data_IF_677920771344
#
_entry.id   IF_677920771344
#
_cell.length_a   1.000
_cell.length_b   1.000
_cell.length_c   1.000
_cell.angle_alpha   90.00
_cell.angle_beta   90.00
_cell.angle_gamma   90.00
#
_symmetry.space_group_name_H-M   'P 1'
#
loop_
_entity.id
_entity.type
_entity.pdbx_description
1 polymer ?
#
# COMPACT_ATOMS: atom_id res chain seq x y z
N UNK A 1 -3.62 -41.90 -19.13
CA UNK A 1 -4.01 -41.11 -19.49
C UNK A 1 -3.73 -39.69 -18.65
N UNK A 2 -2.65 -39.24 -19.01
CA UNK A 2 -1.91 -38.07 -18.10
C UNK A 2 -2.72 -36.47 -18.20
N UNK A 3 -3.24 -35.96 -16.84
CA UNK A 3 -3.74 -34.89 -17.30
C UNK A 3 -2.34 -34.12 -17.04
N UNK A 4 -1.65 -33.43 -18.14
CA UNK A 4 -0.88 -32.30 -18.15
C UNK A 4 -1.39 -31.04 -17.99
N UNK A 5 -1.42 -30.25 -16.81
CA UNK A 5 -1.08 -28.96 -16.21
C UNK A 5 -0.44 -28.25 -16.70
N UNK A 6 -1.10 -26.96 -17.40
CA UNK A 6 -0.95 -26.13 -17.99
C UNK A 6 -0.87 -24.90 -17.38
N UNK A 7 0.67 -24.17 -16.92
CA UNK A 7 0.94 -23.14 -15.99
C UNK A 7 0.72 -21.96 -16.87
N UNK A 8 -0.24 -21.63 -16.72
CA UNK A 8 -0.55 -19.87 -17.29
C UNK A 8 0.22 -18.70 -16.38
N UNK A 9 1.36 -18.48 -17.24
CA UNK A 9 2.14 -16.96 -16.51
C UNK A 9 1.58 -15.74 -16.62
N UNK A 10 0.78 -15.20 -16.00
CA UNK A 10 0.64 -13.33 -15.99
C UNK A 10 1.70 -12.74 -15.55
N UNK A 11 2.50 -12.56 -16.60
CA UNK A 11 3.43 -11.60 -16.53
C UNK A 11 3.00 -10.30 -15.84
N UNK A 12 3.65 -10.28 -14.63
CA UNK A 12 3.75 -8.89 -13.79
C UNK A 12 5.36 -8.19 -13.92
N UNK A 13 5.68 -7.92 -14.62
CA UNK A 13 7.21 -6.76 -15.01
C UNK A 13 7.21 -5.65 -14.17
N UNK A 14 7.97 -5.52 -12.71
CA UNK A 14 8.40 -4.52 -11.88
C UNK A 14 9.25 -3.78 -12.48
N UNK A 15 9.81 -3.31 -13.13
CA UNK A 15 11.23 -2.52 -13.67
C UNK A 15 10.80 -0.88 -13.67
N UNK A 16 11.88 -0.47 -12.73
CA UNK A 16 11.69 0.87 -12.37
C UNK A 16 12.57 1.82 -12.75
N UNK A 17 12.01 3.01 -13.78
CA UNK A 17 12.71 3.93 -14.66
C UNK A 17 12.90 5.19 -14.56
N UNK A 18 13.61 5.94 -13.94
CA UNK A 18 13.40 7.68 -13.93
C UNK A 18 13.54 8.43 -15.13
N UNK A 19 12.86 9.39 -14.80
CA UNK A 19 12.61 10.43 -15.75
C UNK A 19 13.39 11.80 -15.34
N UNK A 20 14.79 11.97 -15.75
CA UNK A 20 15.29 13.06 -15.39
C UNK A 20 14.92 14.87 -16.08
N UNK A 21 14.23 15.48 -14.87
CA UNK A 21 13.98 16.81 -15.61
C UNK A 21 15.11 17.95 -15.06
N UNK A 22 15.77 18.62 -15.89
CA UNK A 22 16.74 19.35 -15.10
C UNK A 22 16.61 20.64 -15.22
N UNK A 23 16.39 20.65 -13.91
CA UNK A 23 16.05 22.70 -13.38
C UNK A 23 17.04 23.01 -13.78
N UNK A 24 17.20 24.39 -14.00
CA UNK A 24 18.12 25.54 -13.53
C UNK A 24 17.64 26.75 -12.94
N UNK A 25 18.56 26.62 -11.32
CA UNK A 25 18.20 27.66 -10.72
C UNK A 25 18.61 29.34 -11.39
N UNK A 26 18.17 30.07 -10.04
CA UNK A 26 18.26 31.05 -9.79
C UNK A 26 17.42 32.36 -9.69
N UNK A 27 16.83 33.44 -8.76
CA UNK A 27 17.37 33.70 -7.53
C UNK A 27 17.11 35.05 -6.89
N UNK A 28 17.08 35.10 -5.58
CA UNK A 28 17.14 36.17 -5.00
C UNK A 28 16.39 36.25 -3.80
N UNK A 29 17.51 36.78 -2.23
CA UNK A 29 16.49 36.74 -1.40
C UNK A 29 15.75 38.37 -1.28
N UNK A 30 15.14 38.26 -0.29
CA UNK A 30 15.19 39.88 0.49
C UNK A 30 14.10 39.43 1.88
N UNK A 31 14.93 40.29 2.82
CA UNK A 31 14.64 40.25 4.55
C UNK A 31 13.57 41.56 4.78
N UNK A 32 12.85 40.91 5.92
CA UNK A 32 12.41 41.82 6.79
C UNK A 32 12.09 41.27 7.90
N UNK A 33 12.72 41.87 8.76
CA UNK A 33 12.51 41.62 10.14
C UNK A 33 12.03 43.01 10.97
N UNK A 34 10.75 42.46 11.82
CA UNK A 34 9.75 43.32 12.69
C UNK A 34 9.04 42.26 13.77
N UNK A 35 8.57 42.37 14.61
CA UNK A 35 8.80 42.81 15.90
C UNK A 35 7.93 42.38 17.05
N UNK A 36 8.52 42.14 18.30
CA UNK A 36 8.67 41.37 19.59
C UNK A 36 7.02 41.51 19.97
N UNK A 37 6.61 40.68 20.52
CA UNK A 37 5.65 41.04 21.76
C UNK A 37 5.28 39.68 22.35
N UNK A 38 6.24 39.60 23.45
CA UNK A 38 6.34 38.25 24.61
C UNK A 38 4.68 38.33 25.08
N UNK A 39 3.98 37.48 25.02
CA UNK A 39 3.06 36.78 26.32
C UNK A 39 3.33 35.73 26.44
N UNK A 40 3.80 35.59 27.61
CA UNK A 40 3.96 33.88 28.38
C UNK A 40 3.15 33.24 27.95
N UNK A 41 2.97 32.03 27.11
CA UNK A 41 2.42 30.83 27.25
C UNK A 41 3.87 29.94 27.90
N UNK A 42 2.86 29.27 28.30
CA UNK A 42 3.67 27.59 28.60
C UNK A 42 3.70 27.16 27.25
N UNK A 43 5.04 26.98 26.45
CA UNK A 43 4.78 26.42 25.00
C UNK A 43 4.95 24.99 25.29
N UNK A 44 3.55 24.06 25.71
CA UNK A 44 3.51 22.83 25.17
C UNK A 44 4.50 22.57 23.50
N UNK A 45 5.70 22.07 23.54
CA UNK A 45 6.58 22.37 22.56
C UNK A 45 5.51 21.35 21.47
N UNK A 46 4.81 22.09 21.18
CA UNK A 46 3.70 20.64 19.97
C UNK A 46 4.94 20.27 19.04
N UNK A 47 4.28 19.21 19.10
CA UNK A 47 5.20 17.95 18.61
C UNK A 47 5.18 18.14 17.17
N UNK A 48 6.25 18.14 16.52
CA UNK A 48 6.48 18.63 15.35
C UNK A 48 6.84 17.40 14.68
N UNK A 49 6.16 16.18 13.99
CA UNK A 49 6.41 15.72 13.15
C UNK A 49 6.70 16.47 11.65
N UNK A 50 8.19 15.12 11.79
CA UNK A 50 9.08 15.90 10.52
C UNK A 50 9.24 14.53 10.07
N UNK A 51 9.03 13.94 8.61
CA UNK A 51 9.05 12.65 7.43
C UNK A 51 10.03 13.17 6.83
N UNK A 52 11.52 12.95 7.46
CA UNK A 52 12.78 13.24 6.51
C UNK A 52 12.92 12.52 5.62
N UNK A 53 12.72 12.44 4.32
CA UNK A 53 13.34 11.45 3.50
C UNK A 53 14.86 11.37 3.50
N UNK A 54 15.25 10.39 3.65
CA UNK A 54 16.66 10.03 3.19
C UNK A 54 17.54 10.39 4.41
N UNK A 55 16.98 10.88 5.42
CA UNK A 55 18.00 11.39 7.24
C UNK A 55 18.21 10.02 7.39
N UNK A 56 19.71 9.88 7.51
CA UNK A 56 20.23 8.92 7.91
C UNK A 56 19.90 7.03 7.16
N UNK A 57 19.14 7.29 5.81
CA UNK A 57 19.32 5.80 5.42
C UNK A 57 20.63 5.16 5.28
N UNK A 58 20.48 3.79 6.47
CA UNK A 58 21.84 3.01 6.03
C UNK A 58 22.38 3.00 4.58
N UNK A 59 23.62 3.06 4.53
CA UNK A 59 24.60 2.68 2.88
C UNK A 59 24.66 1.34 2.82
N UNK A 60 24.74 0.52 3.87
CA UNK A 60 25.09 -1.05 3.80
C UNK A 60 23.99 -1.72 4.50
N UNK A 61 23.64 -2.77 4.43
CA UNK A 61 22.17 -4.13 4.62
C UNK A 61 23.07 -4.26 6.08
N UNK A 62 24.12 -4.41 6.68
CA UNK A 62 24.78 -3.97 8.21
C UNK A 62 24.45 -3.02 8.86
N UNK A 63 24.48 -1.97 8.13
CA UNK A 63 24.28 -0.56 8.91
C UNK A 63 22.27 -0.83 9.19
N UNK A 64 21.68 -1.56 8.42
CA UNK A 64 20.14 -1.52 8.19
C UNK A 64 19.77 -2.35 9.67
N UNK A 65 20.24 -3.72 9.25
CA UNK A 65 19.60 -4.68 10.68
C UNK A 65 19.49 -4.04 11.62
N UNK A 66 19.94 -3.54 12.96
CA UNK A 66 19.73 -2.41 13.51
C UNK A 66 18.43 -1.77 14.06
N UNK A 67 18.31 -1.15 12.96
CA UNK A 67 17.27 -0.39 12.63
C UNK A 67 15.78 -0.96 12.30
N UNK A 68 16.33 -1.93 11.03
CA UNK A 68 15.05 -3.02 11.03
C UNK A 68 14.58 -3.38 12.42
N UNK A 69 15.52 -3.86 13.09
CA UNK A 69 15.37 -4.94 14.46
C UNK A 69 14.20 -4.28 15.44
N UNK A 70 14.71 -2.57 15.35
CA UNK A 70 14.22 -2.04 16.21
C UNK A 70 12.76 -1.55 16.45
N UNK A 71 12.92 -2.03 14.93
CA UNK A 71 11.31 -1.25 14.17
C UNK A 71 10.50 -2.57 14.35
N UNK A 72 10.67 -3.96 14.48
CA UNK A 72 9.76 -4.71 14.26
C UNK A 72 9.60 -4.98 15.76
N UNK A 73 10.53 -4.75 16.38
CA UNK A 73 10.58 -4.38 18.22
C UNK A 73 9.40 -3.59 18.55
N UNK A 74 9.37 -2.75 18.25
CA UNK A 74 8.44 -1.52 18.88
C UNK A 74 6.92 -1.79 18.13
N UNK A 75 6.88 -1.89 16.54
CA UNK A 75 5.81 -2.83 16.00
C UNK A 75 5.35 -3.75 17.05
N UNK A 76 5.93 -5.13 17.25
CA UNK A 76 5.27 -5.93 18.16
C UNK A 76 5.29 -5.42 19.48
N UNK A 77 5.44 -4.51 19.80
CA UNK A 77 4.92 -3.49 21.26
C UNK A 77 3.32 -2.93 21.19
N UNK A 78 3.03 -2.46 20.34
CA UNK A 78 1.74 -1.72 19.39
C UNK A 78 1.04 -2.21 18.79
N UNK A 79 1.23 -3.96 17.89
CA UNK A 79 0.24 -4.83 17.47
C UNK A 79 -1.32 -4.50 17.61
N UNK A 80 -1.12 -5.16 18.80
CA UNK A 80 -3.12 -5.33 19.45
C UNK A 80 -3.34 -3.64 19.30
N UNK A 81 -2.94 -2.56 19.88
CA UNK A 81 -3.55 -1.53 19.21
C UNK A 81 -3.74 -1.34 17.89
N UNK A 82 -2.76 -0.88 16.70
CA UNK A 82 -3.28 -0.70 15.50
C UNK A 82 -4.20 -2.37 15.08
N UNK A 83 -3.64 -3.38 15.75
CA UNK A 83 -5.28 -4.21 15.28
C UNK A 83 -5.02 -5.58 16.04
N UNK A 84 -6.13 -5.11 16.80
CA UNK A 84 -6.63 -6.03 17.56
C UNK A 84 -6.66 -8.06 17.31
N UNK A 85 -5.97 -8.68 18.31
CA UNK A 85 -5.59 -10.24 18.07
C UNK A 85 -5.08 -10.50 16.32
N UNK A 86 -4.23 -9.21 15.80
CA UNK A 86 -3.91 -9.49 14.52
C UNK A 86 -2.89 -11.07 14.26
N UNK A 87 -2.96 -11.67 13.21
CA UNK A 87 -2.15 -12.55 13.24
C UNK A 87 -0.78 -12.36 12.48
N UNK A 88 -0.56 -11.00 12.31
CA UNK A 88 1.31 -10.35 11.91
C UNK A 88 1.77 -9.97 12.86
N UNK A 89 1.71 -10.58 14.04
CA UNK A 89 2.48 -9.98 15.18
C UNK A 89 3.17 -11.39 15.92
N UNK A 90 4.17 -11.15 16.46
CA UNK A 90 5.07 -12.48 16.79
C UNK A 90 5.47 -13.05 15.78
N UNK A 91 5.71 -12.51 14.75
CA UNK A 91 6.82 -13.09 13.30
C UNK A 91 7.82 -13.01 13.30
N UNK A 92 8.88 -13.66 13.02
CA UNK A 92 10.58 -13.60 13.10
C UNK A 92 10.53 -13.15 11.41
N UNK A 93 11.78 -12.34 10.99
CA UNK A 93 11.93 -12.28 10.20
C UNK A 93 13.40 -12.61 9.13
N UNK A 94 13.80 -13.39 8.88
CA UNK A 94 15.08 -13.39 8.10
C UNK A 94 15.61 -12.28 7.00
N UNK A 95 16.04 -11.77 6.84
CA UNK A 95 16.54 -10.80 5.95
C UNK A 95 17.95 -10.96 5.43
N UNK A 96 18.05 -11.22 3.81
CA UNK A 96 19.39 -11.65 3.22
C UNK A 96 19.67 -10.07 2.95
N UNK A 97 21.69 -10.69 3.18
CA UNK A 97 22.19 -9.70 2.09
C UNK A 97 22.32 -10.11 0.58
N UNK A 98 21.89 -9.82 -0.29
CA UNK A 98 21.99 -10.53 -2.01
C UNK A 98 23.36 -10.67 -2.55
N UNK A 99 24.28 -9.19 -1.99
CA UNK A 99 25.55 -9.00 -2.25
C UNK A 99 26.33 -9.75 -1.64
N UNK A 100 26.50 -10.03 -0.05
CA UNK A 100 27.25 -10.75 0.61
C UNK A 100 26.44 -12.36 0.61
N UNK A 101 25.48 -12.37 0.28
CA UNK A 101 24.51 -13.64 0.86
C UNK A 101 24.37 -14.15 2.34
N UNK A 102 25.33 -12.84 3.10
CA UNK A 102 24.50 -13.02 4.47
C UNK A 102 23.15 -13.34 4.81
N UNK A 103 22.95 -13.93 6.06
CA UNK A 103 21.08 -13.87 6.46
C UNK A 103 21.16 -13.52 7.55
N UNK A 104 20.47 -13.07 8.57
CA UNK A 104 20.31 -12.22 9.66
C UNK A 104 18.27 -13.10 10.17
N UNK A 105 18.35 -13.60 10.98
CA UNK A 105 16.93 -14.01 11.62
C UNK A 105 17.11 -12.89 12.76
N UNK A 106 15.78 -11.85 12.33
CA UNK A 106 15.92 -10.91 13.44
C UNK A 106 14.19 -11.47 14.64
N UNK A 107 14.20 -11.57 15.70
CA UNK A 107 13.13 -11.86 16.33
C UNK A 107 12.50 -11.01 16.81
N UNK A 108 10.90 -10.93 17.27
CA UNK A 108 10.07 -9.91 17.04
C UNK A 108 9.94 -8.92 18.45
N UNK A 109 11.19 -9.42 19.42
CA UNK A 109 11.79 -8.37 20.70
C UNK A 109 13.33 -7.69 20.13
N UNK A 110 13.83 -7.39 18.92
CA UNK A 110 14.55 -7.48 18.18
C UNK A 110 15.93 -7.89 18.16
N UNK A 111 16.30 -9.00 18.39
CA UNK A 111 17.50 -9.72 18.77
C UNK A 111 17.54 -10.17 17.17
N UNK A 112 19.03 -9.85 17.21
CA UNK A 112 19.59 -10.16 16.03
C UNK A 112 20.12 -11.19 15.85
N UNK A 113 20.45 -12.33 15.15
CA UNK A 113 21.02 -14.12 15.28
C UNK A 113 21.49 -14.53 13.79
N UNK A 114 22.35 -14.76 13.35
CA UNK A 114 22.90 -15.12 12.24
C UNK A 114 22.19 -16.37 11.53
N UNK A 115 21.63 -16.10 10.51
CA UNK A 115 20.69 -17.46 10.15
C UNK A 115 21.50 -17.78 9.13
N UNK A 116 21.87 -19.41 9.32
CA UNK A 116 22.82 -20.11 8.01
C UNK A 116 22.32 -20.32 7.22
N UNK A 117 22.43 -21.51 6.56
CA UNK A 117 22.61 -22.02 4.99
C UNK A 117 22.06 -23.24 5.62
N UNK A 118 22.34 -23.66 6.25
CA UNK A 118 21.34 -24.88 7.37
C UNK A 118 20.19 -24.72 7.48
N UNK A 119 20.01 -23.42 8.25
CA UNK A 119 18.76 -22.91 8.49
C UNK A 119 17.90 -22.71 7.76
N UNK A 120 18.07 -21.98 6.61
CA UNK A 120 17.85 -21.38 5.41
C UNK A 120 17.64 -22.60 4.77
N UNK A 121 18.04 -23.89 4.64
CA UNK A 121 17.33 -25.21 3.74
C UNK A 121 16.43 -25.89 4.80
N UNK A 122 16.71 -26.08 6.45
CA UNK A 122 15.30 -26.59 6.98
C UNK A 122 14.09 -25.53 7.29
N UNK A 123 14.18 -24.03 7.40
CA UNK A 123 13.33 -23.65 6.74
C UNK A 123 12.45 -23.68 5.62
N UNK A 124 12.57 -24.17 4.33
CA UNK A 124 12.74 -23.89 2.96
C UNK A 124 12.50 -22.47 2.87
N UNK A 125 13.45 -21.68 3.02
CA UNK A 125 13.67 -20.59 2.85
C UNK A 125 14.98 -20.84 1.20
N UNK A 126 14.24 -19.69 0.16
CA UNK A 126 15.00 -20.32 -1.09
C UNK A 126 15.49 -18.37 -0.98
N UNK A 127 16.96 -18.35 -1.72
CA UNK A 127 17.86 -17.45 -1.62
C UNK A 127 17.36 -16.82 -3.12
N UNK A 128 17.17 -15.06 -2.92
CA UNK A 128 17.02 -14.50 -4.08
C UNK A 128 18.70 -14.13 -4.79
N UNK A 129 18.04 -14.11 -6.27
CA UNK A 129 19.31 -13.78 -7.52
C UNK A 129 19.47 -11.91 -7.33
N UNK A 130 17.99 -11.59 -7.09
CA UNK A 130 17.83 -10.31 -7.16
C UNK A 130 17.16 -9.34 -5.76
N UNK A 131 17.62 -8.22 -5.53
CA UNK A 131 17.68 -7.27 -4.35
C UNK A 131 15.96 -6.83 -4.15
N UNK A 132 15.34 -6.75 -3.13
CA UNK A 132 13.86 -6.56 -3.35
C UNK A 132 12.83 -7.58 -3.68
N UNK A 133 13.69 -8.67 -3.29
CA UNK A 133 12.43 -9.96 -3.45
C UNK A 133 11.98 -10.08 -1.81
N UNK A 134 10.42 -10.40 -1.65
CA UNK A 134 10.06 -10.76 -0.50
C UNK A 134 9.51 -11.68 -0.45
N UNK A 135 8.95 -13.07 0.72
CA UNK A 135 9.01 -14.21 0.68
C UNK A 135 8.48 -14.63 1.67
N UNK A 136 7.90 -16.13 1.99
CA UNK A 136 7.64 -16.47 3.26
C UNK A 136 8.21 -18.21 3.62
N UNK A 137 8.82 -17.91 4.70
CA UNK A 137 9.22 -19.40 4.86
C UNK A 137 8.79 -20.42 5.98
N UNK A 138 8.33 -21.43 5.88
CA UNK A 138 8.06 -22.94 6.75
C UNK A 138 6.87 -22.86 5.90
N UNK A 139 6.13 -22.77 4.82
CA UNK A 139 5.31 -22.85 3.88
C UNK A 139 6.24 -23.00 2.58
N UNK A 140 6.06 -24.08 2.07
CA UNK A 140 6.42 -23.87 0.73
C UNK A 140 5.45 -23.36 -0.33
N UNK A 141 5.70 -21.59 -0.22
CA UNK A 141 5.62 -20.92 -1.28
C UNK A 141 6.93 -20.84 -2.21
N UNK A 142 6.13 -21.56 -3.21
CA UNK A 142 6.99 -21.12 -4.43
C UNK A 142 7.14 -19.38 -4.76
N UNK A 143 8.45 -19.71 -4.47
CA UNK A 143 9.02 -18.07 -4.79
C UNK A 143 7.69 -17.29 -5.14
N UNK A 144 7.45 -15.99 -4.03
CA UNK A 144 6.50 -14.93 -4.82
C UNK A 144 7.76 -14.13 -5.71
N UNK A 145 7.52 -14.40 -6.87
CA UNK A 145 7.55 -13.78 -8.19
C UNK A 145 7.08 -14.55 -9.27
N UNK A 146 5.77 -14.32 -9.38
CA UNK A 146 5.19 -14.99 -10.71
C UNK A 146 4.13 -16.40 -9.92
N UNK A 147 2.59 -16.52 -10.25
CA UNK A 147 2.10 -17.08 -10.25
C UNK A 147 1.42 -17.17 -8.39
N UNK A 148 0.29 -16.58 -8.43
CA UNK A 148 -0.97 -16.50 -6.82
C UNK A 148 -1.74 -17.11 -7.39
N UNK A 149 -1.69 -18.92 -7.08
CA UNK A 149 -2.71 -19.81 -6.43
C UNK A 149 -2.28 -21.00 -5.10
N UNK A 150 -2.96 -20.10 -4.24
CA UNK A 150 -3.07 -20.67 -2.76
C UNK A 150 -3.79 -21.37 -2.31
N UNK A 151 -3.24 -22.66 -2.08
CA UNK A 151 -4.61 -23.72 -0.59
C UNK A 151 -3.77 -24.06 0.03
N UNK A 152 -4.43 -24.04 1.60
CA UNK A 152 -3.57 -24.17 2.94
C UNK A 152 -4.58 -25.08 2.87
N UNK A 153 -4.35 -26.68 2.85
CA UNK A 153 -5.47 -27.76 3.10
C UNK A 153 -3.90 -28.51 4.07
N UNK A 154 -4.53 -28.67 5.39
CA UNK A 154 -3.77 -29.81 5.97
C UNK A 154 -2.58 -29.59 6.56
N UNK A 155 -1.94 -28.49 7.25
CA UNK A 155 -0.54 -28.35 7.81
C UNK A 155 -0.71 -27.26 8.49
N UNK A 156 -0.73 -27.73 9.96
CA UNK A 156 -0.13 -26.77 11.29
C UNK A 156 0.86 -26.66 11.25
N UNK A 157 1.13 -24.75 11.39
CA UNK A 157 2.36 -24.49 11.61
C UNK A 157 3.04 -24.05 12.94
N UNK A 158 4.37 -25.34 13.39
CA UNK A 158 4.78 -24.47 14.23
C UNK A 158 5.95 -23.48 14.42
N UNK A 159 6.43 -23.16 13.60
CA UNK A 159 7.33 -22.38 13.22
C UNK A 159 7.65 -21.84 11.40
N UNK A 160 6.89 -20.79 11.28
CA UNK A 160 7.26 -20.41 10.02
C UNK A 160 7.85 -18.43 10.44
N UNK A 161 8.33 -17.89 9.58
CA UNK A 161 8.71 -16.57 9.42
C UNK A 161 8.48 -15.72 7.74
N UNK A 162 8.97 -14.75 7.96
CA UNK A 162 9.15 -13.39 7.02
C UNK A 162 10.50 -13.58 6.23
N UNK A 163 10.58 -13.49 4.82
CA UNK A 163 11.87 -13.33 4.27
C UNK A 163 12.10 -12.09 3.53
N UNK A 164 13.08 -11.51 3.74
CA UNK A 164 13.36 -10.00 2.58
C UNK A 164 14.49 -10.11 2.26
N UNK A 165 15.05 -9.74 0.91
CA UNK A 165 16.53 -9.61 0.05
C UNK A 165 16.75 -7.94 0.27
N UNK A 166 17.63 -7.80 0.26
CA UNK A 166 17.99 -6.57 -0.27
C UNK A 166 19.29 -6.44 -0.55
N UNK A 167 19.83 -5.35 -0.66
CA UNK A 167 21.44 -4.97 -1.31
C UNK A 167 21.78 -3.37 -0.98
N UNK A 168 22.57 -2.81 -1.37
CA UNK A 168 23.11 -1.29 -0.82
C UNK A 168 22.44 -0.49 -2.48
N UNK A 169 22.35 -1.35 -3.20
CA UNK A 169 21.97 -0.44 -4.45
C UNK A 169 20.36 -0.35 -4.13
N UNK A 170 19.87 -1.66 -3.77
CA UNK A 170 18.08 -0.92 -3.50
C UNK A 170 18.41 -0.08 -2.19
N UNK A 171 18.75 0.07 -1.37
CA UNK A 171 18.90 0.53 0.38
C UNK A 171 19.20 2.10 -0.56
N UNK A 172 19.74 2.44 -1.68
CA UNK A 172 20.36 3.73 -2.15
C UNK A 172 19.05 4.22 -3.19
N UNK A 173 18.79 3.46 -3.63
CA UNK A 173 17.56 3.47 -4.31
C UNK A 173 16.03 4.57 -4.04
N UNK A 174 16.70 6.09 -4.22
CA UNK A 174 15.41 6.59 -3.17
C UNK A 174 13.92 6.85 -4.24
N UNK A 175 14.29 6.30 -5.59
CA UNK A 175 13.13 6.11 -6.30
C UNK A 175 12.41 4.82 -5.79
N UNK A 176 12.78 3.96 -5.32
CA UNK A 176 11.88 2.49 -4.63
C UNK A 176 11.72 3.37 -3.41
N UNK A 177 12.10 3.96 -2.48
CA UNK A 177 12.02 4.28 -1.55
C UNK A 177 11.09 5.53 -0.81
N UNK A 178 10.63 6.01 -2.23
CA UNK A 178 9.70 7.05 -2.16
C UNK A 178 8.37 6.74 -2.94
N UNK A 179 8.29 5.53 -3.57
CA UNK A 179 6.59 4.93 -3.94
C UNK A 179 5.95 4.68 -3.00
N UNK A 180 6.26 4.33 -1.81
CA UNK A 180 5.77 4.33 -0.61
C UNK A 180 6.11 5.59 0.26
N UNK A 181 6.14 6.92 -0.16
CA UNK A 181 6.84 7.75 0.59
C UNK A 181 6.50 7.87 2.08
N UNK A 182 6.10 7.19 2.41
CA UNK A 182 5.38 7.45 3.89
C UNK A 182 6.47 7.10 5.27
N UNK A 183 7.72 6.73 4.77
CA UNK A 183 8.46 6.98 6.00
C UNK A 183 10.30 6.50 5.63
N UNK A 184 10.39 6.95 4.00
CA UNK A 184 12.16 7.15 3.60
C UNK A 184 12.62 5.65 3.72
N UNK A 185 13.86 5.16 4.40
CA UNK A 185 14.57 4.22 4.73
C UNK A 185 13.53 2.87 5.17
N UNK A 186 12.47 3.29 5.33
CA UNK A 186 11.73 2.86 6.48
C UNK A 186 10.54 1.86 5.56
N UNK A 187 10.55 1.34 4.85
CA UNK A 187 9.48 1.14 4.12
C UNK A 187 9.55 -0.47 4.07
N UNK A 188 10.51 -0.81 4.07
CA UNK A 188 10.75 -3.06 4.31
C UNK A 188 10.05 -3.74 5.29
N UNK A 189 10.00 -2.95 6.65
CA UNK A 189 8.91 -3.43 7.26
C UNK A 189 7.30 -3.33 6.82
N UNK A 190 7.02 -2.02 6.64
CA UNK A 190 5.61 -1.34 6.35
C UNK A 190 5.18 -2.38 5.31
N UNK A 191 6.12 -2.83 4.20
CA UNK A 191 5.60 -3.64 2.98
C UNK A 191 5.65 -4.95 3.32
N UNK A 192 6.63 -5.71 3.60
CA UNK A 192 6.32 -6.88 4.08
C UNK A 192 5.61 -7.17 5.29
N UNK A 193 5.03 -6.20 6.61
CA UNK A 193 3.58 -6.40 7.02
C UNK A 193 2.63 -6.16 6.18
N UNK A 194 2.34 -5.64 5.18
CA UNK A 194 1.21 -4.95 4.15
C UNK A 194 0.66 -6.32 3.63
N UNK A 195 1.63 -7.04 3.13
CA UNK A 195 1.44 -8.42 2.20
C UNK A 195 1.40 -9.06 3.32
N UNK A 196 1.64 -9.51 4.20
CA UNK A 196 1.83 -10.34 5.83
C UNK A 196 0.16 -10.16 6.36
N UNK A 197 -0.43 -8.99 6.26
CA UNK A 197 -1.76 -8.36 6.57
C UNK A 197 -2.85 -9.15 5.63
N UNK A 198 -2.35 -9.37 3.94
CA UNK A 198 -3.30 -10.02 3.38
C UNK A 198 -3.35 -11.13 3.29
N UNK A 199 -1.99 -12.31 3.68
CA UNK A 199 -1.78 -13.68 3.84
C UNK A 199 -2.37 -14.46 4.90
N UNK A 200 -1.95 -13.45 6.40
CA UNK A 200 -2.35 -13.77 7.77
C UNK A 200 -3.71 -13.86 8.18
N UNK A 201 -3.74 -12.38 7.85
CA UNK A 201 -4.79 -11.68 9.05
C UNK A 201 -6.48 -11.69 8.51
N UNK A 202 -6.38 -10.97 6.97
CA UNK A 202 -7.59 -11.26 5.79
C UNK A 202 -8.22 -12.84 5.93
N UNK A 203 -6.92 -13.46 5.22
CA UNK A 203 -7.21 -15.20 5.63
C UNK A 203 -8.31 -15.36 6.84
N UNK A 204 -8.36 -14.58 8.07
CA UNK A 204 -9.07 -15.56 9.16
C UNK A 204 -10.35 -14.20 9.38
N UNK A 205 -10.68 -13.74 7.99
CA UNK A 205 -11.74 -12.92 7.76
C UNK A 205 -13.10 -13.40 7.06
N UNK A 206 -14.16 -13.45 7.32
CA UNK A 206 -15.39 -13.50 6.13
C UNK A 206 -14.91 -12.79 5.07
N UNK A 207 -14.75 -13.30 3.82
CA UNK A 207 -14.26 -12.93 2.32
C UNK A 207 -15.30 -13.59 1.48
N UNK A 208 -14.91 -12.86 0.33
CA UNK A 208 -15.76 -13.50 -0.94
C UNK A 208 -15.01 -14.88 -0.89
N UNK A 209 -15.80 -15.37 -1.78
CA UNK A 209 -14.84 -16.75 -2.45
C UNK A 209 -13.62 -16.12 -3.58
N UNK A 210 -12.65 -17.52 -3.51
CA UNK A 210 -11.53 -17.17 -4.03
C UNK A 210 -12.23 -17.04 -6.12
N UNK A 211 -13.07 -17.80 -6.02
CA UNK A 211 -13.73 -17.36 -7.44
C UNK A 211 -13.93 -16.34 -7.73
N UNK A 212 -14.72 -15.70 -6.68
CA UNK A 212 -15.27 -14.15 -6.63
C UNK A 212 -13.98 -13.62 -6.77
N UNK A 213 -13.28 -13.38 -6.08
CA UNK A 213 -11.79 -13.18 -5.77
C UNK A 213 -10.91 -12.84 -6.99
N UNK A 214 -10.98 -13.88 -7.55
CA UNK A 214 -10.56 -14.22 -8.91
C UNK A 214 -10.49 -13.47 -10.22
N UNK A 215 -12.00 -13.19 -10.36
CA UNK A 215 -12.98 -12.75 -11.13
C UNK A 215 -12.18 -11.33 -10.84
N UNK A 216 -12.67 -10.79 -9.84
CA UNK A 216 -12.33 -9.02 -9.49
C UNK A 216 -11.04 -8.64 -9.93
N UNK A 217 -10.13 -9.63 -9.08
CA UNK A 217 -8.49 -10.01 -9.11
C UNK A 217 -7.57 -10.20 -10.24
N UNK A 218 -8.27 -11.04 -11.54
CA UNK A 218 -7.89 -11.01 -12.89
C UNK A 218 -7.75 -9.44 -13.51
N UNK A 219 -8.52 -8.37 -13.03
CA UNK A 219 -8.67 -7.53 -13.79
C UNK A 219 -7.50 -6.45 -13.40
N UNK A 220 -7.65 -6.28 -11.74
CA UNK A 220 -6.56 -5.49 -11.26
C UNK A 220 -7.08 -3.45 -11.73
N UNK A 221 -8.02 -3.34 -12.36
CA UNK A 221 -8.31 -2.26 -13.26
C UNK A 221 -8.39 -1.21 -12.71
N UNK A 222 -7.64 -0.19 -13.17
CA UNK A 222 -8.12 1.06 -12.66
C UNK A 222 -8.96 1.56 -13.14
N UNK A 223 -10.17 1.80 -14.34
CA UNK A 223 -11.13 2.17 -14.51
C UNK A 223 -10.66 3.53 -15.06
N UNK A 224 -10.20 3.77 -15.40
CA UNK A 224 -9.62 5.02 -15.90
C UNK A 224 -10.20 5.70 -17.55
N UNK A 225 -11.05 4.96 -17.70
CA UNK A 225 -11.89 5.48 -18.18
C UNK A 225 -13.66 6.13 -17.74
N UNK A 226 -13.93 5.66 -16.47
CA UNK A 226 -14.81 6.21 -15.59
C UNK A 226 -14.69 7.53 -15.17
N UNK A 227 -14.44 8.01 -15.82
CA UNK A 227 -13.54 9.93 -15.30
C UNK A 227 -14.46 10.50 -14.47
N UNK A 228 -16.21 10.35 -14.51
CA UNK A 228 -16.65 10.80 -13.54
C UNK A 228 -16.83 10.38 -12.41
N UNK A 229 -16.68 8.66 -11.82
CA UNK A 229 -16.44 7.90 -10.90
C UNK A 229 -15.11 8.02 -10.01
N UNK A 230 -13.79 8.55 -10.61
CA UNK A 230 -12.73 8.99 -10.75
C UNK A 230 -12.80 10.22 -9.79
N UNK A 231 -13.24 11.22 -10.51
CA UNK A 231 -13.65 12.75 -10.01
C UNK A 231 -14.39 12.37 -8.79
N UNK A 232 -15.52 12.01 -8.37
CA UNK A 232 -16.04 11.78 -7.24
C UNK A 232 -15.17 11.22 -6.10
N UNK A 233 -14.75 9.97 -6.68
CA UNK A 233 -13.26 9.08 -5.50
C UNK A 233 -12.22 10.14 -5.00
N UNK A 234 -12.08 10.83 -6.09
CA UNK A 234 -10.83 12.10 -5.60
C UNK A 234 -11.47 12.94 -4.96
N UNK A 235 -12.68 13.66 -4.85
CA UNK A 235 -12.78 14.59 -3.89
C UNK A 235 -13.44 13.49 -2.48
N UNK A 236 -13.61 12.28 -2.69
CA UNK A 236 -14.48 11.58 -1.71
C UNK A 236 -12.62 11.33 -0.63
N UNK A 237 -11.40 11.27 -1.50
CA UNK A 237 -10.32 10.95 -0.79
C UNK A 237 -9.94 12.39 -0.08
N UNK A 238 -9.70 13.58 -0.79
CA UNK A 238 -9.87 14.78 -0.32
C UNK A 238 -10.66 15.22 1.06
N UNK A 239 -12.01 14.72 0.97
CA UNK A 239 -12.76 15.20 1.86
C UNK A 239 -12.37 14.56 3.20
N UNK A 240 -11.68 13.16 3.02
CA UNK A 240 -11.48 12.26 3.95
C UNK A 240 -10.42 12.84 4.19
N UNK A 241 -9.17 12.75 3.88
CA UNK A 241 -7.88 13.92 4.39
C UNK A 241 -8.29 14.77 5.31
N UNK A 242 -9.36 15.81 4.57
CA UNK A 242 -9.20 16.76 6.06
C UNK A 242 -9.87 16.26 7.02
N UNK A 243 -11.14 15.52 6.78
CA UNK A 243 -11.45 15.11 8.05
C UNK A 243 -10.85 14.70 8.96
N UNK A 244 -9.84 13.68 8.48
CA UNK A 244 -8.67 12.72 9.18
C UNK A 244 -7.77 13.61 10.16
N UNK A 245 -7.30 15.04 9.27
CA UNK A 245 -6.48 16.00 10.00
C UNK A 245 -7.42 16.99 11.04
N UNK A 246 -8.81 16.62 11.53
CA UNK A 246 -9.39 17.20 12.72
C UNK A 246 -10.57 16.53 12.77
N UNK A 247 -10.72 15.15 13.39
CA UNK A 247 -11.65 14.14 13.54
C UNK A 247 -12.37 15.15 14.29
N UNK A 248 -12.33 15.80 14.98
CA UNK A 248 -13.16 16.50 15.96
C UNK A 248 -14.61 17.14 15.20
N UNK A 249 -13.98 17.47 14.01
CA UNK A 249 -15.24 18.54 13.26
C UNK A 249 -15.83 17.27 12.16
N UNK A 250 -17.29 16.97 13.11
CA UNK A 250 -18.14 15.89 12.17
C UNK A 250 -18.27 16.70 10.97
N UNK A 251 -18.41 18.07 11.18
CA UNK A 251 -19.23 18.07 9.09
C UNK A 251 -18.32 18.06 8.02
N UNK A 252 -16.89 17.94 8.53
CA UNK A 252 -15.89 17.21 7.55
C UNK A 252 -16.33 15.69 6.93
N UNK A 253 -16.88 15.20 8.01
CA UNK A 253 -16.96 13.40 8.01
C UNK A 253 -18.23 13.62 7.01
N UNK A 254 -19.55 14.27 7.67
CA UNK A 254 -20.58 14.23 7.01
C UNK A 254 -20.53 14.24 5.76
N UNK A 255 -19.94 15.59 5.01
CA UNK A 255 -19.27 15.90 4.00
C UNK A 255 -18.52 14.86 3.01
N UNK A 256 -17.99 14.29 3.74
CA UNK A 256 -17.02 12.87 2.95
C UNK A 256 -18.14 11.93 2.72
N UNK A 257 -18.74 11.38 3.86
CA UNK A 257 -20.17 10.20 3.50
C UNK A 257 -21.22 10.81 2.60
N UNK A 258 -21.29 12.47 2.23
CA UNK A 258 -22.03 12.68 1.22
C UNK A 258 -21.75 12.42 -0.08
N UNK A 259 -20.53 12.79 -0.29
CA UNK A 259 -19.60 12.74 -1.29
C UNK A 259 -19.15 10.51 -1.56
N UNK A 260 -19.23 9.67 -0.59
CA UNK A 260 -19.79 8.57 -1.05
C UNK A 260 -21.04 7.81 -1.50
N UNK A 261 -21.82 8.68 -1.01
CA UNK A 261 -23.61 8.02 -1.26
C UNK A 261 -23.69 8.97 -2.61
N UNK A 262 -23.24 9.70 -2.94
CA UNK A 262 -22.95 10.44 -4.62
C UNK A 262 -22.53 9.31 -5.43
N UNK A 263 -21.17 9.07 -4.97
CA UNK A 263 -20.34 7.76 -5.79
C UNK A 263 -21.49 6.61 -6.19
N UNK A 264 -21.91 6.14 -4.33
CA UNK A 264 -22.81 4.68 -5.17
C UNK A 264 -23.66 4.82 -5.56
N UNK A 265 -24.25 6.09 -5.51
CA UNK A 265 -25.86 6.60 -6.32
C UNK A 265 -25.25 6.55 -7.59
N UNK A 266 -24.42 7.14 -8.38
CA UNK A 266 -24.25 7.40 -9.63
C UNK A 266 -23.74 6.48 -10.27
N UNK A 267 -22.82 5.75 -9.70
CA UNK A 267 -21.55 4.77 -10.61
C UNK A 267 -21.75 3.35 -9.43
N UNK A 268 -22.73 2.70 -9.77
CA UNK A 268 -22.92 1.40 -9.09
C UNK A 268 -22.13 0.45 -9.50
N UNK A 269 -21.98 0.64 -11.14
CA UNK A 269 -21.43 -0.73 -11.35
C UNK A 269 -19.55 -0.95 -10.48
N UNK A 270 -19.11 0.70 -11.50
CA UNK A 270 -17.79 0.49 -10.31
C UNK A 270 -17.52 0.77 -9.03
N UNK A 271 -18.73 0.93 -8.15
CA UNK A 271 -18.57 1.22 -6.60
C UNK A 271 -18.67 0.13 -6.33
N UNK A 272 -19.38 -1.37 -7.05
CA UNK A 272 -19.36 -2.89 -6.74
C UNK A 272 -18.21 -3.24 -7.07
N UNK A 273 -17.39 -3.24 -8.11
CA UNK A 273 -16.18 -3.11 -9.00
C UNK A 273 -15.02 -2.80 -7.72
N UNK A 274 -15.27 -1.89 -6.78
CA UNK A 274 -14.46 -1.22 -5.98
C UNK A 274 -14.76 -1.59 -4.96
N UNK A 275 -15.58 -2.17 -3.80
CA UNK A 275 -15.99 -2.71 -3.15
C UNK A 275 -14.82 -3.45 -2.18
N UNK A 276 -14.45 -4.55 -3.02
CA UNK A 276 -13.02 -5.49 -3.08
C UNK A 276 -11.89 -5.00 -2.19
N UNK A 277 -11.51 -3.91 -3.37
CA UNK A 277 -10.07 -3.21 -3.14
C UNK A 277 -10.19 -2.20 -2.10
N UNK A 278 -11.61 -1.42 -1.57
CA UNK A 278 -11.80 -0.59 -0.69
C UNK A 278 -11.83 -0.94 0.37
N UNK A 279 -11.87 -2.25 0.71
CA UNK A 279 -12.09 -3.34 2.05
C UNK A 279 -10.37 -3.74 2.05
N UNK A 280 -9.81 -4.47 1.17
CA UNK A 280 -8.70 -5.84 1.07
C UNK A 280 -7.60 -4.60 1.30
N UNK A 281 -7.35 -3.68 0.12
CA UNK A 281 -5.79 -2.82 0.14
C UNK A 281 -6.10 -1.47 0.73
N UNK A 282 -7.81 -0.92 1.18
CA UNK A 282 -7.75 0.54 1.89
C UNK A 282 -7.58 -0.10 3.89
N UNK A 283 -7.90 -1.75 3.95
CA UNK A 283 -7.84 -2.36 5.50
C UNK A 283 -5.87 -2.26 5.39
N UNK A 284 -5.09 -2.65 4.61
CA UNK A 284 -4.01 -2.70 4.45
C UNK A 284 -3.21 -1.93 4.51
N UNK A 285 -3.42 -0.76 3.60
CA UNK A 285 -2.77 0.96 4.10
C UNK A 285 -3.20 1.69 5.44
N UNK A 286 -4.28 1.19 6.32
CA UNK A 286 -4.11 1.38 7.08
C UNK A 286 -3.54 1.24 7.96
N UNK A 287 -3.29 -0.57 8.18
CA UNK A 287 -2.15 -0.63 9.04
C UNK A 287 -0.79 -0.35 8.58
N UNK A 288 -0.39 -0.11 7.30
CA UNK A 288 0.97 0.45 7.34
C UNK A 288 0.47 1.88 7.22
N UNK A 289 0.44 2.71 7.53
CA UNK A 289 0.11 4.08 7.79
C UNK A 289 0.46 4.12 9.36
N UNK A 290 -0.49 3.02 9.94
CA UNK A 290 -0.24 2.78 11.61
C UNK A 290 0.97 2.48 11.90
N UNK A 291 1.27 1.33 11.82
CA UNK A 291 2.88 0.86 11.84
C UNK A 291 4.09 1.84 11.82
N UNK A 292 3.92 2.88 10.52
CA UNK A 292 4.63 3.38 9.92
C UNK A 292 5.02 4.55 10.87
N UNK A 293 4.04 5.28 11.73
CA UNK A 293 3.80 5.93 12.68
C UNK A 293 4.17 5.62 13.84
N UNK A 294 4.19 4.80 14.72
CA UNK A 294 4.53 3.93 15.84
C UNK A 294 5.80 3.46 15.67
N UNK A 295 6.42 3.33 14.87
CA UNK A 295 8.09 2.89 14.34
C UNK A 295 8.82 3.81 13.94
N UNK A 296 8.39 5.00 13.45
CA UNK A 296 9.15 5.84 13.45
C UNK A 296 9.11 7.19 14.36
N UNK A 297 7.76 7.62 15.11
CA UNK A 297 7.77 8.24 15.94
C UNK A 297 6.94 7.85 17.39
N UNK A 298 7.69 6.19 17.79
CA UNK A 298 7.73 5.77 19.23
C UNK A 298 7.60 6.57 20.21
N UNK A 299 8.03 7.81 20.64
CA UNK A 299 7.93 8.46 21.84
C UNK A 299 7.48 9.91 21.34
N UNK A 300 6.74 10.21 20.41
CA UNK A 300 6.04 11.29 20.52
C UNK A 300 4.40 10.70 20.19
N UNK A 301 4.07 9.50 19.71
CA UNK A 301 2.55 9.59 19.46
C UNK A 301 1.82 9.09 20.85
N UNK A 302 1.41 9.87 21.89
CA UNK A 302 0.74 9.65 22.96
C UNK A 302 -0.67 9.49 23.04
N UNK A 303 -1.53 10.83 22.22
CA UNK A 303 -2.96 10.69 22.02
C UNK A 303 -3.20 11.09 20.40
N UNK A 304 -4.32 11.08 20.15
CA UNK A 304 -5.65 10.80 19.02
C UNK A 304 -5.00 12.15 18.21
N UNK A 305 -4.49 13.49 18.60
CA UNK A 305 -4.20 14.60 17.90
C UNK A 305 -2.60 14.75 17.65
N UNK A 306 -2.11 13.68 18.61
CA UNK A 306 -0.31 13.39 18.02
C UNK A 306 -0.67 12.48 16.48
N UNK A 307 -1.28 11.74 16.78
CA UNK A 307 -2.14 10.46 15.06
C UNK A 307 -2.26 11.99 13.85
N UNK A 308 -3.47 12.63 14.32
CA UNK A 308 -3.77 13.38 13.55
C UNK A 308 -2.97 14.37 13.25
N UNK A 309 -1.93 15.31 14.03
CA UNK A 309 -1.11 15.64 13.51
C UNK A 309 0.44 15.27 12.70
N UNK A 310 0.75 14.14 12.63
CA UNK A 310 1.04 12.94 12.23
C UNK A 310 1.06 12.82 10.55
N UNK A 311 -0.21 11.97 10.91
CA UNK A 311 -1.07 12.58 9.72
C UNK A 311 -1.22 13.36 8.55
N UNK A 312 -1.17 14.78 8.91
CA UNK A 312 -0.89 16.16 8.32
C UNK A 312 0.17 15.91 8.17
N UNK A 313 1.12 15.75 8.87
CA UNK A 313 2.64 16.28 8.38
C UNK A 313 2.91 15.23 7.18
N UNK A 314 2.73 13.94 7.43
CA UNK A 314 2.87 12.81 7.02
C UNK A 314 1.89 13.16 5.71
N UNK A 315 0.87 13.98 4.87
CA UNK A 315 0.40 14.41 4.13
C UNK A 315 1.26 15.95 3.25
N UNK A 316 1.98 16.25 4.13
CA UNK A 316 2.77 17.59 3.66
C UNK A 316 3.81 17.02 3.21
N UNK A 317 4.09 16.28 3.72
CA UNK A 317 6.04 16.39 3.17
C UNK A 317 6.45 14.66 2.23
N UNK A 318 5.09 14.26 1.71
CA UNK A 318 5.23 13.07 1.41
C UNK A 318 4.49 13.04 0.10
N UNK A 319 4.98 13.11 -1.43
CA UNK A 319 4.75 12.55 -2.76
C UNK A 319 3.19 11.81 -2.58
N UNK A 320 2.75 11.77 -3.39
CA UNK A 320 1.03 10.80 -3.56
C UNK A 320 0.45 10.52 -2.57
N UNK A 321 0.51 11.04 -1.56
CA UNK A 321 -0.44 10.55 -0.35
C UNK A 321 -1.42 11.39 -0.35
N UNK A 322 -2.91 10.84 -0.72
CA UNK A 322 -4.23 11.52 -0.94
C UNK A 322 -4.46 11.87 -2.35
N UNK A 323 -3.60 11.53 -3.38
CA UNK A 323 -3.29 11.88 -4.57
C UNK A 323 -3.82 10.95 -5.93
N UNK A 324 -3.86 9.45 -4.96
CA UNK A 324 -4.12 8.43 -6.01
C UNK A 324 -5.52 8.59 -7.19
N UNK A 325 -4.89 7.74 -8.25
CA UNK A 325 -6.36 7.89 -9.18
C UNK A 325 -6.11 6.94 -9.82
N UNK A 326 -7.24 6.29 -10.31
CA UNK A 326 -7.24 4.34 -10.54
C UNK A 326 -8.71 3.86 -9.50
N UNK A 327 -8.74 2.77 -9.84
CA UNK A 327 -10.02 1.97 -9.05
C UNK A 327 -9.31 1.85 -7.64
N UNK A 328 -8.07 0.73 -8.36
CA UNK A 328 -7.24 -0.32 -7.29
C UNK A 328 -6.68 0.76 -6.42
N UNK A 329 -5.90 1.70 -6.57
CA UNK A 329 -5.02 2.64 -6.03
C UNK A 329 -5.62 4.11 -5.17
N UNK A 330 -6.46 4.41 -5.81
CA UNK A 330 -7.97 4.96 -4.82
C UNK A 330 -8.30 4.83 -3.32
N UNK A 331 -7.71 3.40 -3.51
CA UNK A 331 -8.81 2.12 -2.73
C UNK A 331 -8.01 2.15 -1.19
N UNK A 332 -7.09 2.12 -1.46
CA UNK A 332 -5.98 2.80 -0.25
C UNK A 332 -5.91 3.34 0.57
N UNK A 333 -5.91 5.14 0.04
CA UNK A 333 -6.84 6.03 0.76
C UNK A 333 -7.66 6.25 1.27
N UNK A 334 -9.08 5.52 0.32
CA UNK A 334 -10.30 5.93 0.40
C UNK A 334 -10.62 4.66 1.91
N UNK A 335 -10.38 3.71 1.85
CA UNK A 335 -10.24 2.46 3.41
C UNK A 335 -9.22 3.06 4.21
N UNK A 336 -7.85 3.55 4.37
CA UNK A 336 -7.20 4.22 5.02
C UNK A 336 -7.70 5.13 5.86
N UNK A 337 -8.01 6.26 5.23
CA UNK A 337 -8.82 7.51 6.17
C UNK A 337 -9.77 6.98 6.63
N UNK A 338 -10.98 6.18 6.28
CA UNK A 338 -12.03 6.09 6.60
C UNK A 338 -12.09 4.99 7.72
N UNK A 339 -10.74 4.17 8.14
CA UNK A 339 -10.00 3.68 8.93
C UNK A 339 -9.96 4.09 10.10
N UNK A 340 -8.64 4.77 9.99
CA UNK A 340 -8.38 6.33 10.91
C UNK A 340 -9.69 7.29 11.49
N UNK A 341 -10.85 7.57 10.82
CA UNK A 341 -11.49 7.88 11.27
C UNK A 341 -12.33 6.97 12.12
N UNK A 342 -12.38 5.70 11.83
CA UNK A 342 -13.05 4.73 12.47
C UNK A 342 -12.78 4.58 14.16
N UNK A 343 -11.28 4.86 14.27
CA UNK A 343 -10.64 4.56 15.29
C UNK A 343 -11.15 5.39 16.35
N UNK A 344 -11.58 6.91 16.11
CA UNK A 344 -11.92 8.13 16.64
C UNK A 344 -13.57 7.89 16.78
N UNK A 345 -14.15 7.54 15.75
CA UNK A 345 -16.00 7.23 16.35
C UNK A 345 -16.53 5.88 16.44
N UNK A 346 -15.83 4.37 16.16
CA UNK A 346 -15.94 3.57 16.08
C UNK A 346 -14.99 2.66 16.33
N UNK A 347 -14.40 2.40 17.56
CA UNK A 347 -13.20 1.44 18.29
C UNK A 347 -13.59 -0.16 17.73
N UNK A 348 -14.94 -0.26 17.62
CA UNK A 348 -15.06 -1.98 16.95
C UNK A 348 -14.94 -2.15 15.95
N UNK A 349 -14.87 -1.14 15.13
CA UNK A 349 -14.91 -1.36 13.66
C UNK A 349 -13.85 -2.17 12.79
N UNK A 350 -12.68 -2.93 13.70
CA UNK A 350 -11.90 -3.91 12.55
C UNK A 350 -12.74 -4.81 13.29
N UNK A 351 -13.12 -5.58 14.17
CA UNK A 351 -13.77 -6.54 14.30
C UNK A 351 -15.14 -6.93 13.46
N UNK A 352 -16.04 -5.82 13.33
CA UNK A 352 -17.17 -5.48 12.82
C UNK A 352 -16.23 -5.89 10.88
N UNK A 353 -15.81 -4.90 10.65
CA UNK A 353 -15.06 -5.38 9.41
C UNK A 353 -14.68 -7.04 9.13
N UNK A 354 -13.53 -7.48 10.63
CA UNK A 354 -13.20 -8.91 10.09
C UNK A 354 -14.54 -9.76 9.96
N UNK A 355 -15.98 -9.77 10.56
CA UNK A 355 -17.47 -10.42 9.95
C UNK A 355 -17.92 -10.34 9.20
N UNK A 356 -18.19 -9.53 8.86
CA UNK A 356 -19.23 -9.15 7.51
C UNK A 356 -18.32 -8.92 6.47
N UNK A 357 -18.28 -9.54 4.93
CA UNK A 357 -17.29 -9.32 3.56
C UNK A 357 -18.03 -8.27 3.10
N UNK A 358 -19.48 -7.73 3.44
CA UNK A 358 -19.95 -6.70 2.52
C UNK A 358 -19.92 -5.42 3.15
N UNK A 359 -18.70 -5.04 4.17
CA UNK A 359 -18.43 -3.72 4.40
C UNK A 359 -17.07 -3.65 4.03
N UNK A 360 -16.85 -2.61 4.27
CA UNK A 360 -15.50 -1.88 3.85
C UNK A 360 -15.55 -0.45 4.66
N UNK A 361 -14.36 0.04 5.29
CA UNK A 361 -14.28 1.00 6.00
C UNK A 361 -14.70 1.89 6.21
N UNK A 362 -15.35 2.42 4.46
CA UNK A 362 -15.87 3.48 4.38
C UNK A 362 -17.32 3.35 4.65
N UNK A 363 -18.09 2.39 4.40
CA UNK A 363 -19.34 1.81 4.67
C UNK A 363 -19.37 1.81 5.99
N UNK A 364 -18.97 1.18 6.76
CA UNK A 364 -18.83 1.71 8.35
C UNK A 364 -18.81 2.55 8.85
N UNK A 365 -18.20 3.33 8.41
CA UNK A 365 -17.71 4.63 8.42
C UNK A 365 -19.26 5.76 8.74
N UNK A 366 -19.68 5.30 7.70
CA UNK A 366 -21.24 5.94 6.98
C UNK A 366 -22.53 5.25 7.78
N UNK A 367 -22.53 3.99 7.83
CA UNK A 367 -22.97 3.51 9.08
C UNK A 367 -23.47 3.92 10.57
N UNK A 368 -22.39 4.17 10.84
CA UNK A 368 -22.09 4.70 12.25
C UNK A 368 -23.10 6.19 11.79
N UNK A 369 -22.67 6.90 11.25
CA UNK A 369 -23.69 8.16 10.80
C UNK A 369 -24.91 8.23 9.96
N UNK A 370 -25.63 7.37 10.14
CA UNK A 370 -26.99 6.66 9.08
C UNK A 370 -27.62 7.83 9.38
N UNK A 371 -27.96 8.13 10.82
CA UNK A 371 -29.30 8.81 11.27
C UNK A 371 -28.69 10.24 11.54
N UNK A 372 -27.42 10.72 11.06
CA UNK A 372 -27.30 12.28 10.92
C UNK A 372 -27.81 12.92 9.51
N UNK A 373 -28.15 14.36 9.59
CA UNK A 373 -28.51 14.85 8.49
C UNK A 373 -27.05 15.41 7.83
N UNK A 374 -26.75 14.36 6.58
CA UNK A 374 -26.16 14.73 5.48
C UNK A 374 -26.30 16.25 4.69
N UNK A 375 -25.59 16.85 4.59
CA UNK A 375 -24.87 17.96 3.92
C UNK A 375 -25.12 17.41 2.14
N UNK A 376 -25.60 18.52 1.74
CA UNK A 376 -25.65 17.76 0.32
C UNK A 376 -24.24 17.81 -0.50
N UNK A 377 -24.36 17.05 -1.56
CA UNK A 377 -23.29 16.47 -2.16
C UNK A 377 -22.72 18.22 -3.30
N UNK A 378 -21.47 18.63 -3.05
CA UNK A 378 -20.79 19.70 -3.48
C UNK A 378 -19.53 19.15 -4.75
N UNK A 379 -19.97 19.42 -6.12
CA UNK A 379 -19.02 19.04 -7.52
C UNK A 379 -17.54 19.33 -7.17
N UNK A 380 -16.52 19.40 -7.17
CA UNK A 380 -15.28 19.70 -7.17
C UNK A 380 -15.30 20.87 -8.33
N UNK A 381 -15.04 22.33 -7.75
CA UNK A 381 -14.40 23.12 -8.74
C UNK A 381 -13.76 22.67 -10.02
N UNK A 382 -14.43 23.64 -11.37
CA UNK A 382 -13.37 23.48 -12.85
C UNK A 382 -11.84 23.20 -12.32
N UNK A 383 -11.21 24.28 -11.63
CA UNK A 383 -9.44 24.03 -11.47
C UNK A 383 -9.12 22.41 -10.59
N UNK A 384 -9.78 21.97 -9.71
CA UNK A 384 -9.63 21.05 -9.42
C UNK A 384 -9.71 19.77 -10.01
N UNK A 385 -10.99 19.57 -10.97
CA UNK A 385 -11.32 18.93 -11.90
C UNK A 385 -10.56 18.94 -12.91
N UNK A 386 -9.68 20.28 -13.33
CA UNK A 386 -9.12 20.27 -14.63
C UNK A 386 -7.67 19.35 -14.05
N UNK A 387 -7.37 19.57 -13.34
CA UNK A 387 -5.78 19.01 -12.02
C UNK A 387 -6.16 17.66 -12.16
N UNK A 388 -7.02 17.28 -11.96
CA UNK A 388 -7.48 15.64 -12.02
C UNK A 388 -7.03 15.09 -13.32
N UNK A 389 -7.75 15.81 -13.98
CA UNK A 389 -8.06 15.48 -15.60
C UNK A 389 -7.18 14.70 -15.83
N UNK A 390 -5.59 16.48 -15.59
CA UNK A 390 -4.16 15.95 -16.14
C UNK A 390 -3.47 14.80 -15.67
N UNK A 391 -4.16 14.41 -13.78
CA UNK A 391 -3.43 13.20 -13.40
C UNK A 391 -4.00 12.05 -14.20
N UNK A 392 -5.55 11.77 -14.31
CA UNK A 392 -6.04 10.97 -14.94
C UNK A 392 -5.03 10.18 -16.59
N UNK A 393 -4.56 11.40 -17.40
CA UNK A 393 -4.64 11.64 -17.93
C UNK A 393 -3.00 11.04 -18.36
N UNK A 394 -1.79 11.56 -16.95
CA UNK A 394 -0.51 10.96 -17.23
C UNK A 394 -0.62 9.74 -16.62
N UNK A 395 -1.50 9.46 -15.49
CA UNK A 395 -1.35 8.30 -15.49
C UNK A 395 -1.69 6.94 -16.50
N UNK A 396 -2.94 7.39 -17.18
CA UNK A 396 -3.29 6.29 -18.64
C UNK A 396 -1.82 6.07 -19.75
N UNK A 397 -1.32 7.60 -19.86
CA UNK A 397 0.14 7.34 -20.43
C UNK A 397 1.28 6.48 -19.68
N UNK A 398 1.47 6.27 -18.18
CA UNK A 398 2.13 5.79 -17.47
C UNK A 398 1.78 4.09 -18.04
N UNK A 399 0.29 3.96 -17.65
CA UNK A 399 0.40 2.78 -17.88
C UNK A 399 -0.22 2.03 -19.22
N UNK A 400 0.31 2.67 -20.01
CA UNK A 400 0.36 2.60 -21.76
C UNK A 400 1.69 2.08 -21.72
N UNK A 401 2.61 3.25 -21.60
CA UNK A 401 4.37 2.98 -21.50
C UNK A 401 4.94 1.45 -20.97
N UNK A 402 4.16 1.09 -19.98
CA UNK A 402 4.60 -0.40 -19.05
C UNK A 402 3.75 -1.12 -20.33
N UNK A 403 2.41 -1.63 -20.40
CA UNK A 403 2.05 -2.54 -21.22
C UNK A 403 2.43 -2.94 -22.74
N UNK A 404 2.98 -1.18 -23.36
CA UNK A 404 3.63 -1.41 -24.68
C UNK A 404 4.97 -2.19 -24.61
N UNK A 405 6.03 -1.95 -23.36
CA UNK A 405 7.00 -2.71 -22.72
C UNK A 405 6.52 -4.37 -23.09
N UNK A 406 5.47 -4.44 -21.89
CA UNK A 406 5.34 -5.97 -21.87
C UNK A 406 4.54 -7.06 -23.52
N UNK A 407 3.97 -6.16 -23.97
CA UNK A 407 3.85 -6.27 -25.17
C UNK A 407 4.62 -6.77 -26.20
N UNK A 408 5.79 -5.81 -26.20
CA UNK A 408 7.24 -6.13 -26.99
C UNK A 408 7.90 -7.70 -26.08
N UNK A 409 7.72 -8.00 -25.00
CA UNK A 409 8.56 -9.02 -24.36
C UNK A 409 7.71 -10.16 -24.36
N UNK A 410 6.26 -10.08 -24.47
CA UNK A 410 5.63 -11.24 -24.90
C UNK A 410 5.52 -11.62 -26.22
N UNK A 411 5.41 -10.63 -27.45
CA UNK A 411 5.85 -10.69 -28.55
C UNK A 411 7.14 -11.80 -28.77
N UNK A 412 8.07 -11.22 -28.24
CA UNK A 412 9.46 -11.50 -28.27
C UNK A 412 9.25 -13.54 -27.83
N UNK A 413 8.53 -13.58 -26.45
CA UNK A 413 8.17 -15.06 -26.11
C UNK A 413 7.30 -15.87 -26.95
N UNK A 414 6.85 -15.37 -27.80
CA UNK A 414 5.86 -16.21 -28.76
C UNK A 414 6.59 -16.27 -30.06
N UNK A 415 7.68 -15.47 -30.39
CA UNK A 415 8.54 -15.71 -31.25
C UNK A 415 9.56 -16.96 -31.06
N UNK A 416 9.63 -17.11 -29.87
CA UNK A 416 10.65 -18.31 -28.92
C UNK A 416 10.02 -19.43 -28.63
N UNK A 417 8.51 -19.59 -28.90
CA UNK A 417 7.42 -20.26 -28.37
C UNK A 417 7.70 -21.74 -29.19
N UNK A 418 8.28 -22.92 -29.15
CA UNK A 418 8.08 -24.03 -29.54
C UNK A 418 6.76 -24.87 -29.39
N UNK A 419 6.25 -24.75 -28.39
CA UNK A 419 5.29 -25.05 -28.29
C UNK A 419 3.49 -24.61 -28.60
N UNK A 420 3.09 -25.57 -29.45
CA UNK A 420 1.36 -24.97 -30.20
C UNK A 420 0.89 -24.27 -29.33
N UNK A 421 0.51 -25.16 -28.34
CA UNK A 421 -0.72 -24.48 -26.70
C UNK A 421 -0.44 -23.41 -26.02
N UNK A 422 1.44 -23.25 -25.99
CA UNK A 422 1.58 -22.32 -25.39
C UNK A 422 1.59 -20.79 -26.46
N UNK A 423 1.81 -20.63 -27.44
CA UNK A 423 1.61 -20.17 -29.22
C UNK A 423 0.03 -19.59 -28.89
N UNK A 424 -0.72 -20.37 -28.77
CA UNK A 424 -2.05 -20.27 -29.20
C UNK A 424 -2.59 -18.98 -27.88
N UNK A 425 -1.97 -19.32 -26.51
CA UNK A 425 -1.94 -18.90 -25.34
C UNK A 425 -1.73 -17.51 -25.34
N UNK A 426 -0.60 -17.43 -25.86
CA UNK A 426 0.18 -16.01 -26.02
C UNK A 426 -0.15 -15.17 -27.14
N UNK A 427 -1.06 -15.50 -28.79
CA UNK A 427 -1.51 -14.77 -29.16
C UNK A 427 -2.94 -14.44 -28.58
N UNK A 428 -3.41 -15.11 -27.73
CA UNK A 428 -4.70 -14.40 -27.43
C UNK A 428 -4.48 -13.37 -26.13
N UNK A 429 -3.73 -13.63 -25.36
CA UNK A 429 -3.31 -12.40 -24.45
C UNK A 429 -2.65 -11.18 -25.24
N UNK A 430 -1.74 -11.62 -26.31
CA UNK A 430 -1.18 -10.08 -27.10
C UNK A 430 -2.29 -10.18 -27.75
N UNK A 431 -3.68 -10.11 -27.71
CA UNK A 431 -4.47 -9.25 -28.68
C UNK A 431 -5.14 -8.34 -27.56
N UNK A 432 -6.09 -9.30 -25.98
CA UNK A 432 -6.15 -8.49 -25.72
C UNK A 432 -5.26 -7.50 -24.91
N UNK A 433 -4.16 -7.70 -24.50
CA UNK A 433 -3.35 -6.40 -24.36
C UNK A 433 -3.45 -5.38 -25.04
N UNK A 434 -3.14 -5.28 -26.57
CA UNK A 434 -3.32 -4.64 -27.78
C UNK A 434 -4.75 -3.65 -27.88
N UNK A 435 -5.89 -4.72 -26.85
CA UNK A 435 -7.35 -3.59 -27.24
C UNK A 435 -6.91 -2.99 -25.75
N UNK A 436 -6.43 -3.24 -24.68
CA UNK A 436 -6.54 -2.50 -23.60
C UNK A 436 -5.46 -1.49 -23.83
N UNK A 437 -4.33 -1.37 -24.64
CA UNK A 437 -3.60 -0.14 -25.19
C UNK A 437 -4.14 0.93 -25.89
N UNK A 438 -5.05 0.19 -26.65
CA UNK A 438 -5.71 1.07 -27.51
C UNK A 438 -6.76 1.61 -27.12
N UNK A 439 -7.38 1.44 -25.88
CA UNK A 439 -8.68 1.80 -24.92
C UNK A 439 -8.46 2.77 -24.38
N UNK A 440 -7.14 2.70 -23.48
CA UNK A 440 -6.18 3.80 -22.79
C UNK A 440 -5.46 5.28 -23.99
N UNK A 441 -5.56 4.74 -25.22
CA UNK A 441 -4.77 5.88 -25.62
C UNK A 441 -6.01 6.76 -26.23
N UNK A 442 -7.66 6.62 -26.00
CA UNK A 442 -8.21 7.21 -26.74
C UNK A 442 -8.66 7.96 -25.36
#
# INVERSE_FOLDING_TARGET
MVKIIVKIIAGIGIIILSSSLIGCSAGDTNKSKSVDSKQNKENKKQASFNFIANKNQPETVQDFIPVFAQQLKKYNQVAEKIWPKSAVTNIPVVLEDTDSKKMWQITPDGQINDFSNQDAEDMNVDRSEEPGTWGYYGKQFDKFGVDAQYSLEGKTLESGGMYFSLNAAALKNKEMWNRYPHLGAYDALVFVLHENFHIFEQEKWNKLSETNTAKIGSEKDQHLEQTEARIIRYQLIQNLMKAVTQPKDMDLVLQAIATYNEYKAKHKTDFDNAHYWDRTEGSAQYMEIMVALYTYFPEQLHTDEDIAQAIQALGKQTKGYGTSTGNVEEAYDIGAFAGLLLDHYDSSWKMKLMKDKETTPMSLLADYFQNEKLPAYTPPNEEDKSKLLEKITDKKKEIVTYQKQSLEEMKKELQAASNPDQKETLEKEIKVLEAKIAALEK
#
